data_IF_000018204181
#
_entry.id   IF_000018204181
#
_cell.length_a   1.000
_cell.length_b   1.000
_cell.length_c   1.000
_cell.angle_alpha   90.00
_cell.angle_beta   90.00
_cell.angle_gamma   90.00
#
_symmetry.space_group_name_H-M   'P 1'
#
loop_
_entity.id
_entity.type
_entity.pdbx_description
1 polymer ?
#
# COMPACT_ATOMS: atom_id res chain seq x y z
N UNK A 1 -12.47 -21.96 -26.00
CA UNK A 1 -12.58 -21.50 -24.71
C UNK A 1 -12.24 -20.21 -24.18
N UNK A 2 -13.13 -19.47 -24.10
CA UNK A 2 -13.01 -18.20 -23.50
C UNK A 2 -12.59 -17.70 -21.93
N UNK A 3 -11.24 -17.38 -22.80
CA UNK A 3 -10.58 -16.86 -21.44
C UNK A 3 -11.21 -15.59 -20.74
N UNK A 4 -12.44 -15.75 -19.57
CA UNK A 4 -13.05 -14.96 -19.29
C UNK A 4 -12.24 -13.89 -17.97
N UNK A 5 -11.95 -12.67 -18.18
CA UNK A 5 -11.57 -11.84 -17.51
C UNK A 5 -10.61 -11.93 -16.41
N UNK A 6 -9.14 -12.51 -16.43
CA UNK A 6 -8.29 -11.84 -15.53
C UNK A 6 -8.22 -10.27 -15.04
N UNK A 7 -9.25 -9.89 -14.52
CA UNK A 7 -9.31 -8.60 -14.27
C UNK A 7 -8.36 -8.41 -13.15
N UNK A 8 -7.64 -7.50 -13.30
CA UNK A 8 -6.65 -7.23 -11.93
C UNK A 8 -7.62 -6.97 -11.26
N UNK A 9 -7.59 -7.89 -10.02
CA UNK A 9 -8.49 -7.78 -8.47
C UNK A 9 -7.59 -6.13 -8.16
N UNK A 10 -7.69 -5.79 -8.16
CA UNK A 10 -6.72 -4.60 -7.54
C UNK A 10 -7.87 -4.25 -6.25
N UNK A 11 -6.80 -4.09 -4.96
CA UNK A 11 -7.71 -3.49 -3.99
C UNK A 11 -8.29 -1.78 -4.10
N UNK A 12 -7.75 -1.08 -4.61
CA UNK A 12 -8.32 0.09 -5.43
C UNK A 12 -9.96 0.27 -5.13
N UNK A 13 -11.02 -0.87 -5.23
CA UNK A 13 -12.15 -0.80 -5.70
C UNK A 13 -12.63 -0.52 -3.71
N UNK A 14 -11.72 -1.09 -2.79
CA UNK A 14 -12.08 -1.02 -1.24
C UNK A 14 -12.29 0.79 -1.38
N UNK A 15 -11.21 1.67 -2.30
CA UNK A 15 -11.31 3.20 -1.67
C UNK A 15 -12.07 3.64 -2.65
N UNK A 16 -12.77 3.04 -3.69
CA UNK A 16 -13.67 3.86 -5.00
C UNK A 16 -15.51 3.44 -4.60
N UNK A 17 -15.63 2.65 -3.84
CA UNK A 17 -16.49 2.22 -3.12
C UNK A 17 -17.52 3.46 -3.19
N UNK A 18 -18.34 3.84 -3.21
CA UNK A 18 -19.49 5.03 -3.75
C UNK A 18 -20.26 5.42 -2.26
N UNK A 19 -20.53 3.98 -2.01
CA UNK A 19 -21.05 4.26 -0.37
C UNK A 19 -20.62 4.59 0.63
N UNK A 20 -19.28 4.09 0.46
CA UNK A 20 -18.32 4.45 1.34
C UNK A 20 -17.54 5.75 1.47
N UNK A 21 -17.47 6.87 0.22
CA UNK A 21 -17.27 7.92 -0.10
C UNK A 21 -18.73 8.78 0.25
N UNK A 22 -19.75 8.59 0.47
CA UNK A 22 -20.81 8.87 0.12
C UNK A 22 -20.87 9.35 2.20
N UNK A 23 -20.90 7.89 2.91
CA UNK A 23 -20.32 7.27 4.65
C UNK A 23 -19.12 8.92 4.80
N UNK A 24 -18.06 8.83 4.00
CA UNK A 24 -17.10 10.12 4.34
C UNK A 24 -17.63 11.17 4.14
N UNK A 25 -18.21 11.33 3.10
CA UNK A 25 -18.98 12.84 2.75
C UNK A 25 -19.92 13.39 3.95
N UNK A 26 -20.99 12.52 4.47
CA UNK A 26 -21.73 12.63 5.28
C UNK A 26 -21.28 12.53 6.90
N UNK A 27 -20.65 12.01 7.29
CA UNK A 27 -19.31 12.27 8.20
C UNK A 27 -18.71 13.89 8.37
N UNK A 28 -18.19 14.21 7.39
CA UNK A 28 -17.44 15.14 7.26
C UNK A 28 -18.76 16.60 7.54
N UNK A 29 -19.68 16.35 6.99
CA UNK A 29 -20.45 17.62 7.34
C UNK A 29 -21.27 17.47 8.57
N UNK A 30 -21.16 16.52 9.10
CA UNK A 30 -21.46 16.54 10.80
C UNK A 30 -20.30 17.23 11.41
N UNK A 31 -19.02 17.07 11.23
CA UNK A 31 -17.86 17.07 11.78
C UNK A 31 -17.42 18.52 11.76
N UNK A 32 -17.35 19.01 10.29
CA UNK A 32 -16.84 20.79 9.68
C UNK A 32 -17.08 21.57 11.04
N UNK A 33 -18.07 21.10 11.09
CA UNK A 33 -18.53 22.87 12.07
C UNK A 33 -18.77 22.78 13.47
N UNK A 34 -18.24 21.62 13.57
CA UNK A 34 -17.85 20.91 15.52
C UNK A 34 -16.55 20.57 15.58
N UNK A 35 -16.52 19.28 15.38
CA UNK A 35 -15.18 18.57 16.08
C UNK A 35 -13.60 19.61 15.25
N UNK A 36 -14.28 19.50 14.05
CA UNK A 36 -13.02 20.06 12.78
C UNK A 36 -12.80 21.00 13.07
N UNK A 37 -13.97 22.11 13.23
CA UNK A 37 -13.94 23.45 13.92
C UNK A 37 -12.48 24.14 14.63
N UNK A 38 -12.91 23.28 15.86
CA UNK A 38 -12.14 23.11 17.21
C UNK A 38 -10.93 23.02 16.97
N UNK A 39 -10.41 21.66 16.38
CA UNK A 39 -9.26 20.87 15.74
C UNK A 39 -8.63 22.64 15.34
N UNK A 40 -9.29 22.83 14.24
CA UNK A 40 -8.67 23.87 13.41
C UNK A 40 -8.42 25.11 13.90
N UNK A 41 -9.31 25.61 15.01
CA UNK A 41 -9.01 26.80 16.05
C UNK A 41 -7.82 26.74 17.19
N UNK A 42 -7.68 25.71 17.34
CA UNK A 42 -7.01 25.12 18.53
C UNK A 42 -5.46 25.14 17.44
N UNK A 43 -5.22 24.99 16.65
CA UNK A 43 -4.10 24.70 15.97
C UNK A 43 -3.72 26.52 15.38
N UNK A 44 -4.84 27.39 14.99
CA UNK A 44 -4.52 28.10 15.10
C UNK A 44 -4.30 29.40 16.35
N UNK A 45 -4.92 29.01 17.37
CA UNK A 45 -3.82 29.31 19.04
C UNK A 45 -2.89 28.98 19.08
N UNK A 46 -2.29 27.79 19.03
CA UNK A 46 -1.03 27.34 19.13
C UNK A 46 0.20 28.61 17.71
N UNK A 47 -0.37 27.98 16.71
CA UNK A 47 0.76 28.67 15.66
C UNK A 47 0.83 30.31 16.56
N UNK A 48 -0.56 31.11 16.81
CA UNK A 48 -0.18 32.38 17.00
C UNK A 48 0.49 32.75 18.27
N UNK A 49 0.41 31.64 19.12
CA UNK A 49 0.81 31.89 20.39
C UNK A 49 2.46 31.46 20.15
N UNK A 50 2.87 30.88 18.98
CA UNK A 50 4.34 31.10 18.65
C UNK A 50 5.19 31.72 17.90
N UNK A 51 3.85 32.84 16.98
CA UNK A 51 4.17 33.88 16.12
C UNK A 51 5.25 35.05 17.36
N UNK A 52 6.14 35.00 16.68
CA UNK A 52 6.84 36.39 17.16
C UNK A 52 6.69 37.81 16.66
N UNK A 53 6.34 38.25 15.47
CA UNK A 53 6.14 38.89 14.59
C UNK A 53 5.14 39.66 14.81
N UNK A 54 3.56 39.32 15.39
CA UNK A 54 2.40 39.47 15.85
C UNK A 54 2.72 40.55 17.46
N UNK A 55 2.31 41.32 17.66
CA UNK A 55 1.95 42.17 18.76
C UNK A 55 1.05 41.53 20.01
N UNK A 56 1.35 41.42 21.01
CA UNK A 56 0.54 40.51 22.21
C UNK A 56 -0.75 40.85 22.50
N UNK A 57 -1.20 42.64 22.18
CA UNK A 57 -1.90 42.68 22.02
C UNK A 57 -3.39 42.23 21.29
N UNK A 58 -2.62 42.28 19.72
CA UNK A 58 -3.19 41.58 19.10
C UNK A 58 -4.05 40.10 19.19
N UNK A 59 -2.45 39.20 19.69
CA UNK A 59 -2.78 38.39 19.86
C UNK A 59 -3.93 37.27 20.90
N UNK A 60 -4.02 38.43 22.22
CA UNK A 60 -4.56 38.14 23.36
C UNK A 60 -6.23 38.26 22.34
N UNK A 61 -6.83 39.21 21.95
CA UNK A 61 -8.03 39.26 21.26
C UNK A 61 -8.25 38.48 20.29
N UNK A 62 -7.20 38.03 19.30
CA UNK A 62 -7.92 36.96 18.25
C UNK A 62 -7.63 35.52 18.57
N UNK A 63 -6.94 35.43 20.06
CA UNK A 63 -7.24 34.21 20.91
C UNK A 63 -8.68 34.35 21.86
N UNK A 64 -8.91 34.97 22.36
CA UNK A 64 -10.15 35.36 22.77
C UNK A 64 -11.88 35.21 21.91
N UNK A 65 -11.24 35.57 20.58
CA UNK A 65 -12.28 35.07 19.77
C UNK A 65 -12.20 33.51 19.08
N UNK A 66 -10.96 33.63 18.76
CA UNK A 66 -11.20 31.88 18.68
C UNK A 66 -11.84 31.11 20.04
N UNK A 67 -11.67 31.27 20.86
CA UNK A 67 -12.20 30.73 22.36
C UNK A 67 -14.00 31.10 22.55
N UNK A 68 -13.60 31.93 22.22
CA UNK A 68 -15.91 32.11 21.63
C UNK A 68 -16.42 30.96 20.58
N UNK A 69 -15.85 31.17 19.19
CA UNK A 69 -15.69 30.37 18.48
C UNK A 69 -16.04 28.63 19.11
N UNK A 70 -14.69 28.73 19.77
CA UNK A 70 -14.66 27.00 19.80
C UNK A 70 -15.97 26.25 21.24
N UNK A 71 -16.47 27.59 21.60
CA UNK A 71 -17.80 27.34 22.52
C UNK A 71 -19.19 27.21 21.70
N UNK A 72 -19.10 27.82 20.72
CA UNK A 72 -19.94 27.68 19.65
C UNK A 72 -20.09 26.33 19.06
N UNK A 73 -18.70 26.26 18.00
CA UNK A 73 -18.91 24.98 17.51
C UNK A 73 -19.04 23.18 18.93
N UNK A 74 -18.18 23.87 19.61
CA UNK A 74 -18.71 22.57 21.29
C UNK A 74 -20.12 22.52 20.79
N UNK A 75 -21.11 23.39 20.76
CA UNK A 75 -22.64 22.72 21.11
C UNK A 75 -23.25 22.16 19.55
N UNK A 76 -22.42 22.59 18.74
CA UNK A 76 -22.76 21.77 17.45
C UNK A 76 -22.30 20.42 17.69
N UNK A 77 -20.94 20.32 18.01
CA UNK A 77 -20.84 18.98 18.27
C UNK A 77 -21.29 18.41 18.69
N UNK A 78 -21.86 18.77 20.50
CA UNK A 78 -22.45 17.80 21.02
C UNK A 78 -23.94 17.69 20.65
N UNK A 79 -24.67 18.46 19.77
CA UNK A 79 -25.96 18.21 19.09
C UNK A 79 -25.41 16.93 17.85
N UNK A 80 -24.77 16.44 17.01
CA UNK A 80 -23.90 16.06 16.03
C UNK A 80 -23.65 14.87 16.42
N UNK A 81 -23.22 14.77 17.88
CA UNK A 81 -22.28 13.67 18.38
C UNK A 81 -23.00 12.21 18.12
N UNK A 82 -24.37 11.89 18.83
CA UNK A 82 -24.93 10.76 18.44
C UNK A 82 -25.28 10.24 17.07
N UNK A 83 -25.91 11.05 16.37
CA UNK A 83 -25.82 11.35 14.63
C UNK A 83 -24.50 10.63 14.11
N UNK A 84 -23.40 11.78 14.98
CA UNK A 84 -21.83 11.07 13.76
C UNK A 84 -21.76 9.50 14.41
N UNK A 85 -21.84 9.63 15.76
CA UNK A 85 -21.24 8.19 16.64
C UNK A 85 -22.27 7.11 15.68
N UNK A 86 -23.54 6.83 15.38
CA UNK A 86 -24.19 5.86 14.62
C UNK A 86 -23.60 6.00 13.26
N UNK A 87 -23.43 7.07 12.49
CA UNK A 87 -23.24 7.05 11.56
C UNK A 87 -22.03 6.43 11.34
N UNK A 88 -20.63 6.39 11.68
CA UNK A 88 -19.84 6.08 11.92
C UNK A 88 -19.51 4.53 11.96
N UNK A 89 -20.82 4.28 12.53
CA UNK A 89 -20.44 2.60 13.30
C UNK A 89 -21.22 2.22 12.21
N UNK A 90 -22.19 2.50 11.21
CA UNK A 90 -22.67 2.06 10.44
C UNK A 90 -21.51 1.97 8.98
N UNK A 91 -20.81 3.04 9.05
CA UNK A 91 -19.82 3.34 7.82
C UNK A 91 -18.73 2.06 8.71
N UNK A 92 -18.18 2.09 9.20
CA UNK A 92 -17.06 1.26 9.54
C UNK A 92 -17.82 -0.49 9.42
N UNK A 93 -18.98 -0.84 10.03
CA UNK A 93 -19.59 -1.85 9.78
C UNK A 93 -19.59 -2.47 8.22
N UNK A 94 -19.85 -1.40 7.43
CA UNK A 94 -19.95 -1.37 6.08
C UNK A 94 -18.83 -1.84 5.23
N UNK A 95 -17.76 -1.03 6.02
CA UNK A 95 -16.19 -1.01 5.71
C UNK A 95 -16.24 -2.49 5.72
N UNK A 96 -16.24 -2.90 6.91
CA UNK A 96 -15.13 -4.30 7.27
C UNK A 96 -16.29 -5.66 6.62
N UNK A 97 -17.79 -5.53 6.26
CA UNK A 97 -18.50 -6.24 5.65
C UNK A 97 -17.75 -6.28 4.41
N UNK A 98 -17.20 -5.26 3.06
CA UNK A 98 -17.19 -5.12 1.85
C UNK A 98 -15.84 -5.53 1.96
N UNK A 99 -15.06 -5.00 3.07
CA UNK A 99 -13.18 -6.21 3.28
C UNK A 99 -13.36 -7.84 3.36
N UNK A 100 -14.17 -8.25 4.41
CA UNK A 100 -14.32 -9.60 4.49
C UNK A 100 -14.92 -10.36 3.01
N UNK A 101 -16.01 -9.84 2.25
CA UNK A 101 -16.10 -10.19 1.14
C UNK A 101 -15.38 -10.32 0.10
N UNK A 102 -14.65 -9.44 0.15
CA UNK A 102 -13.35 -9.97 -1.34
C UNK A 102 -12.40 -9.78 -0.94
N UNK A 103 -11.88 -9.48 -0.06
CA UNK A 103 -10.50 -9.96 0.67
C UNK A 103 -9.77 -11.24 0.83
N UNK A 104 -10.40 -12.45 0.47
CA UNK A 104 -10.65 -13.68 0.28
C UNK A 104 -10.02 -13.88 -0.92
N UNK A 105 -11.26 -13.28 -2.35
CA UNK A 105 -10.64 -13.48 -3.73
C UNK A 105 -9.25 -12.61 -4.29
N UNK A 106 -9.00 -11.61 -3.49
CA UNK A 106 -7.66 -11.01 -3.35
C UNK A 106 -6.70 -11.76 -3.36
N UNK A 107 -6.53 -12.18 -1.48
CA UNK A 107 -5.34 -13.01 -1.55
C UNK A 107 -5.14 -13.88 -2.27
N UNK A 108 -6.10 -14.84 -2.92
CA UNK A 108 -6.38 -15.98 -3.67
C UNK A 108 -6.00 -15.32 -4.93
N UNK A 109 -5.85 -14.21 -5.46
CA UNK A 109 -4.98 -14.01 -6.60
C UNK A 109 -3.96 -13.77 -7.10
N UNK A 110 -3.69 -12.82 -5.33
CA UNK A 110 -2.01 -12.66 -5.26
C UNK A 110 -1.39 -14.42 -5.29
N UNK A 111 -1.78 -15.21 -4.78
CA UNK A 111 -1.14 -16.21 -3.94
C UNK A 111 -1.43 -17.24 -5.91
N UNK A 112 -2.31 -17.09 -6.65
CA UNK A 112 -2.23 -17.65 -7.93
C UNK A 112 -1.09 -16.88 -9.00
N UNK A 113 -0.63 -15.41 -8.44
CA UNK A 113 0.59 -14.66 -9.50
C UNK A 113 1.82 -15.03 -8.80
N UNK A 114 1.66 -15.70 -7.48
CA UNK A 114 2.80 -16.20 -7.23
C UNK A 114 3.48 -17.67 -7.27
N UNK A 115 2.59 -18.55 -7.95
CA UNK A 115 2.65 -19.89 -8.35
C UNK A 115 3.05 -19.27 -9.87
N UNK A 116 2.49 -17.72 -10.43
CA UNK A 116 2.73 -18.21 -12.09
C UNK A 116 4.40 -17.78 -12.14
N UNK A 117 4.70 -16.81 -11.06
CA UNK A 117 6.04 -16.37 -11.05
C UNK A 117 7.38 -17.10 -10.58
N UNK A 118 6.65 -18.40 -10.33
CA UNK A 118 7.17 -19.64 -10.17
C UNK A 118 7.50 -20.22 -11.45
N UNK A 119 6.80 -20.71 -11.71
CA UNK A 119 6.65 -20.84 -13.68
C UNK A 119 7.48 -20.17 -14.11
N UNK A 120 7.00 -18.77 -14.43
CA UNK A 120 7.85 -18.24 -15.33
C UNK A 120 9.30 -17.91 -14.71
N UNK A 121 9.85 -18.25 -13.64
CA UNK A 121 11.32 -17.75 -13.18
C UNK A 121 11.67 -19.44 -13.39
N UNK A 122 11.09 -20.56 -13.29
CA UNK A 122 12.03 -22.23 -13.98
C UNK A 122 11.80 -22.30 -15.29
N UNK A 123 10.98 -21.26 -16.06
CA UNK A 123 11.00 -21.50 -17.72
C UNK A 123 12.25 -20.71 -17.96
N UNK A 124 12.22 -19.12 -17.67
CA UNK A 124 13.15 -18.46 -17.62
C UNK A 124 15.02 -18.99 -17.38
N UNK A 125 15.17 -19.78 -16.57
CA UNK A 125 16.17 -20.56 -16.28
C UNK A 125 16.50 -21.48 -17.11
N UNK A 126 15.65 -21.97 -17.34
CA UNK A 126 15.44 -22.93 -18.60
C UNK A 126 15.79 -22.66 -19.92
N UNK A 127 15.31 -21.57 -20.39
CA UNK A 127 15.93 -20.79 -21.30
C UNK A 127 17.22 -20.19 -21.51
N UNK A 128 17.55 -19.67 -20.37
CA UNK A 128 18.96 -18.92 -19.84
C UNK A 128 20.23 -20.11 -20.25
N UNK A 129 19.67 -21.09 -19.58
CA UNK A 129 20.60 -22.59 -20.14
C UNK A 129 20.38 -22.99 -21.17
N UNK A 130 19.41 -23.08 -21.96
CA UNK A 130 19.66 -23.67 -23.77
C UNK A 130 20.20 -22.43 -24.44
N UNK A 131 20.28 -21.27 -24.30
CA UNK A 131 20.94 -20.23 -24.77
C UNK A 131 22.51 -20.20 -24.61
N UNK A 132 22.74 -20.56 -23.69
CA UNK A 132 23.79 -20.57 -23.08
C UNK A 132 25.03 -22.00 -23.62
N UNK A 133 24.40 -22.98 -23.23
CA UNK A 133 24.66 -24.23 -24.01
C UNK A 133 24.66 -24.50 -25.61
N UNK A 134 24.03 -23.66 -26.32
CA UNK A 134 23.70 -22.87 -27.72
C UNK A 134 24.85 -21.91 -27.89
N UNK A 135 25.25 -20.81 -27.21
CA UNK A 135 26.34 -19.96 -27.21
C UNK A 135 27.74 -20.62 -27.07
N UNK A 136 27.67 -22.34 -26.39
CA UNK A 136 28.78 -23.11 -26.13
C UNK A 136 29.35 -23.80 -27.35
N UNK A 137 28.58 -24.33 -27.71
CA UNK A 137 28.50 -25.00 -29.19
C UNK A 137 29.05 -24.11 -30.44
N UNK A 138 28.43 -23.15 -30.32
CA UNK A 138 28.86 -21.94 -31.88
C UNK A 138 30.17 -21.87 -31.32
N UNK A 139 31.06 -21.50 -29.90
CA UNK A 139 32.33 -21.40 -29.78
C UNK A 139 33.04 -22.35 -29.73
N UNK A 140 32.71 -23.76 -29.76
CA UNK A 140 33.63 -24.70 -29.78
C UNK A 140 33.60 -25.10 -31.17
N UNK A 141 32.47 -24.61 -32.27
CA UNK A 141 32.49 -25.06 -33.51
C UNK A 141 33.39 -23.88 -34.17
N UNK A 142 33.57 -22.87 -33.87
CA UNK A 142 34.37 -21.73 -33.91
C UNK A 142 35.99 -21.98 -33.63
N UNK A 143 35.94 -22.66 -32.80
CA UNK A 143 37.39 -23.32 -32.50
C UNK A 143 38.15 -24.11 -33.45
N UNK A 144 37.17 -25.37 -33.90
CA UNK A 144 37.32 -26.16 -34.60
C UNK A 144 38.24 -25.67 -35.85
N UNK A 145 37.29 -24.32 -36.30
CA UNK A 145 38.04 -24.21 -37.76
C UNK A 145 39.28 -22.97 -37.14
N UNK A 146 39.40 -22.11 -36.38
CA UNK A 146 40.09 -21.15 -35.95
C UNK A 146 41.40 -21.72 -35.07
N UNK A 147 40.75 -22.84 -34.63
CA UNK A 147 42.22 -23.57 -33.71
C UNK A 147 42.53 -22.58 -32.51
N UNK A 148 42.60 -21.42 -32.37
CA UNK A 148 42.82 -20.42 -31.46
C UNK A 148 42.23 -20.86 -30.09
N UNK A 149 42.71 -21.35 -29.26
CA UNK A 149 42.65 -21.66 -27.75
C UNK A 149 42.45 -20.70 -26.70
N UNK A 150 43.27 -19.21 -27.21
CA UNK A 150 43.15 -18.01 -26.03
C UNK A 150 41.79 -17.53 -26.48
N UNK A 151 41.04 -17.39 -27.63
CA UNK A 151 40.14 -16.79 -28.00
C UNK A 151 38.82 -17.47 -27.65
N UNK A 152 38.96 -19.06 -27.71
CA UNK A 152 37.93 -19.67 -27.41
C UNK A 152 37.97 -19.88 -25.33
N UNK A 153 39.30 -19.81 -24.92
CA UNK A 153 38.90 -19.46 -23.06
C UNK A 153 38.39 -18.19 -23.21
N UNK A 154 38.41 -16.95 -23.86
CA UNK A 154 37.88 -15.46 -23.48
C UNK A 154 36.44 -15.76 -24.01
N UNK A 155 35.95 -16.29 -24.71
CA UNK A 155 34.75 -16.74 -24.84
C UNK A 155 33.79 -17.36 -23.92
N UNK A 156 34.56 -18.38 -23.57
CA UNK A 156 33.65 -19.24 -22.51
C UNK A 156 33.91 -18.76 -20.89
N UNK A 157 34.73 -17.52 -21.10
CA UNK A 157 34.92 -17.03 -19.80
C UNK A 157 33.86 -16.19 -19.59
N UNK A 158 33.20 -15.32 -21.11
CA UNK A 158 32.32 -14.39 -20.86
C UNK A 158 30.78 -15.05 -20.56
N UNK A 159 30.73 -16.17 -21.78
CA UNK A 159 29.97 -16.58 -21.20
C UNK A 159 29.40 -17.35 -19.87
N UNK A 160 30.61 -17.70 -19.62
CA UNK A 160 30.22 -18.19 -17.95
C UNK A 160 29.52 -16.84 -17.21
N UNK A 161 30.40 -15.95 -17.28
CA UNK A 161 30.03 -14.39 -16.44
C UNK A 161 28.86 -13.70 -17.24
N UNK A 162 27.84 -13.96 -18.13
CA UNK A 162 27.08 -13.58 -18.67
C UNK A 162 25.75 -14.43 -18.17
N UNK A 163 25.72 -15.94 -17.82
CA UNK A 163 25.16 -17.01 -17.27
C UNK A 163 24.87 -16.71 -16.01
N UNK A 164 25.44 -16.25 -15.30
CA UNK A 164 25.65 -16.12 -13.92
C UNK A 164 25.11 -14.64 -13.73
N UNK A 165 24.84 -13.81 -14.79
CA UNK A 165 24.92 -12.43 -14.58
C UNK A 165 23.14 -12.63 -14.74
N UNK A 166 22.79 -13.56 -16.08
CA UNK A 166 21.15 -13.89 -16.88
C UNK A 166 20.80 -14.16 -15.40
N UNK A 167 21.03 -15.39 -14.38
CA UNK A 167 20.74 -16.02 -13.67
C UNK A 167 20.13 -14.95 -11.87
N UNK A 168 21.06 -14.46 -11.95
CA UNK A 168 21.09 -13.45 -10.44
C UNK A 168 19.89 -12.33 -10.83
N UNK A 169 20.08 -11.51 -12.14
CA UNK A 169 19.37 -11.07 -12.48
C UNK A 169 17.36 -11.70 -12.56
N UNK A 170 16.85 -12.82 -13.40
CA UNK A 170 16.32 -14.07 -12.77
C UNK A 170 15.69 -13.94 -11.47
N UNK A 171 16.32 -14.38 -10.93
CA UNK A 171 16.30 -14.59 -9.54
C UNK A 171 15.50 -13.32 -8.88
N UNK A 172 16.68 -12.34 -8.26
CA UNK A 172 15.82 -11.01 -8.24
C UNK A 172 14.50 -10.43 -9.00
N UNK A 173 14.62 -10.56 -10.43
CA UNK A 173 12.89 -10.58 -11.13
C UNK A 173 11.90 -11.42 -9.84
N UNK A 174 12.22 -12.63 -9.88
CA UNK A 174 11.15 -13.32 -8.76
C UNK A 174 11.20 -13.16 -7.46
N UNK A 175 12.15 -12.84 -7.34
CA UNK A 175 12.10 -12.07 -5.60
C UNK A 175 11.19 -10.67 -5.60
N UNK A 176 11.27 -9.91 -6.43
CA UNK A 176 10.94 -8.67 -6.02
C UNK A 176 9.51 -8.91 -6.66
N UNK A 177 8.74 -9.61 -7.61
CA UNK A 177 7.77 -10.08 -7.80
C UNK A 177 6.89 -10.85 -6.68
N UNK A 178 7.47 -11.31 -5.69
CA UNK A 178 6.95 -12.44 -4.94
C UNK A 178 6.99 -11.43 -3.72
N UNK A 179 7.72 -10.23 -3.40
CA UNK A 179 7.50 -9.24 -2.32
C UNK A 179 6.56 -7.97 -2.84
N UNK A 180 6.62 -8.06 -3.85
CA UNK A 180 5.27 -6.98 -4.23
C UNK A 180 4.19 -7.75 -3.90
N UNK A 181 3.82 -8.77 -4.66
CA UNK A 181 2.85 -9.36 -4.09
C UNK A 181 2.45 -9.49 -2.68
N UNK A 182 2.95 -10.04 -1.84
CA UNK A 182 3.04 -10.00 -0.41
C UNK A 182 2.85 -8.61 0.11
N UNK A 183 3.62 -7.72 -0.34
CA UNK A 183 3.44 -5.98 0.14
C UNK A 183 2.15 -5.77 -0.70
N UNK A 184 1.42 -6.00 -1.82
CA UNK A 184 -0.39 -5.85 -1.62
C UNK A 184 -0.98 -6.56 -1.44
N UNK A 185 -1.29 -7.46 -0.61
CA UNK A 185 -1.90 -8.16 0.26
C UNK A 185 -1.20 -7.45 2.27
N UNK A 186 -0.67 -7.24 1.91
CA UNK A 186 -0.25 -6.22 3.33
C UNK A 186 -1.21 -4.67 3.50
N UNK A 187 -0.76 -4.26 2.22
CA UNK A 187 -1.27 -2.73 1.77
C UNK A 187 -3.23 -3.21 2.23
N UNK A 188 -3.30 -3.74 1.57
CA UNK A 188 -4.80 -4.24 1.12
C UNK A 188 -5.77 -4.06 2.81
N UNK A 189 -4.64 -4.37 4.01
CA UNK A 189 -5.11 -4.99 5.03
C UNK A 189 -4.82 -3.09 5.81
N UNK A 190 -3.69 -2.43 5.44
CA UNK A 190 -3.50 -0.84 6.15
C UNK A 190 -4.38 -0.10 5.19
N UNK A 191 -4.77 -0.40 4.38
CA UNK A 191 -5.91 0.38 3.74
C UNK A 191 -7.41 0.22 4.22
N UNK A 192 -7.80 -1.01 4.78
CA UNK A 192 -8.99 -1.49 5.18
C UNK A 192 -8.59 -0.84 6.93
N UNK A 193 -7.88 -0.55 7.59
CA UNK A 193 -7.54 -0.11 9.13
C UNK A 193 -7.80 1.12 8.75
N UNK A 194 -6.93 1.62 7.61
CA UNK A 194 -6.99 3.16 7.51
C UNK A 194 -8.25 3.69 7.54
N UNK A 195 -8.58 3.22 6.75
CA UNK A 195 -10.43 3.82 6.22
C UNK A 195 -11.08 3.70 7.39
N UNK A 196 -10.98 2.55 8.53
CA UNK A 196 -12.05 2.57 9.35
C UNK A 196 -11.60 3.41 10.46
N UNK A 197 -10.27 3.68 10.73
CA UNK A 197 -9.68 4.73 11.46
C UNK A 197 -10.24 6.48 11.24
N UNK A 198 -10.38 6.51 9.30
CA UNK A 198 -10.76 8.11 8.63
C UNK A 198 -12.05 7.87 9.11
N UNK A 199 -13.06 6.87 9.22
CA UNK A 199 -14.06 6.90 9.80
C UNK A 199 -14.89 7.20 10.69
N UNK A 200 -13.87 7.10 11.60
CA UNK A 200 -14.00 7.24 13.72
C UNK A 200 -13.37 8.86 13.36
N UNK A 201 -13.02 9.66 12.11
CA UNK A 201 -12.33 10.68 13.04
C UNK A 201 -10.90 10.74 13.42
N UNK A 202 -9.91 9.96 13.41
CA UNK A 202 -8.79 9.06 13.39
C UNK A 202 -8.30 8.18 15.14
N UNK A 203 -9.89 7.64 15.49
CA UNK A 203 -9.97 7.24 16.62
C UNK A 203 -9.43 5.81 15.97
N UNK A 204 -8.52 5.23 16.58
CA UNK A 204 -7.78 4.11 16.55
C UNK A 204 -9.04 2.86 17.15
N UNK A 205 -8.31 1.49 16.61
CA UNK A 205 -8.92 -0.05 17.45
C UNK A 205 -6.97 -0.61 18.01
N UNK A 206 -8.01 -0.75 19.13
CA UNK A 206 -6.56 -2.08 19.45
C UNK A 206 -6.38 -2.99 18.88
N UNK A 207 -7.68 -3.62 18.62
CA UNK A 207 -7.22 -4.98 17.92
C UNK A 207 -7.16 -4.93 16.50
N UNK A 208 -7.38 -4.13 15.82
CA UNK A 208 -7.12 -3.49 14.19
C UNK A 208 -5.42 -3.05 14.40
N UNK A 209 -5.02 -2.62 15.62
CA UNK A 209 -3.67 -2.10 15.51
C UNK A 209 -2.54 -3.37 15.78
N UNK A 210 -3.46 -4.57 17.30
CA UNK A 210 -2.41 -5.57 17.21
C UNK A 210 -2.73 -6.64 15.85
N UNK A 211 -3.82 -6.60 15.17
CA UNK A 211 -3.61 -7.09 13.87
C UNK A 211 -2.70 -6.66 12.66
N UNK A 212 -2.54 -5.19 12.77
CA UNK A 212 -1.87 -5.04 11.60
C UNK A 212 -0.06 -5.21 11.83
N UNK A 213 0.33 -4.30 13.94
CA UNK A 213 1.49 -4.83 13.91
C UNK A 213 1.57 -6.28 13.90
N UNK A 214 1.29 -7.32 13.66
CA UNK A 214 1.56 -8.55 13.58
C UNK A 214 1.50 -8.70 11.87
N UNK A 215 0.79 -8.33 11.04
CA UNK A 215 0.84 -8.42 10.24
C UNK A 215 1.98 -8.02 9.55
N UNK A 216 2.50 -6.54 9.37
CA UNK A 216 3.73 -5.59 9.40
C UNK A 216 5.11 -6.88 10.11
N UNK A 217 4.61 -7.64 11.01
CA UNK A 217 6.01 -8.16 11.79
C UNK A 217 6.14 -9.24 10.69
N UNK A 218 5.18 -9.92 10.37
CA UNK A 218 4.99 -10.99 9.47
C UNK A 218 5.84 -10.80 7.70
N UNK A 219 5.65 -9.53 7.36
CA UNK A 219 5.64 -9.02 6.02
C UNK A 219 7.12 -8.08 6.10
N UNK A 220 7.23 -7.71 7.24
CA UNK A 220 8.83 -7.04 7.30
C UNK A 220 10.08 -7.88 7.74
N UNK A 221 9.54 -9.07 8.24
CA UNK A 221 11.33 -9.85 9.44
C UNK A 221 10.87 -11.19 8.19
N UNK A 222 9.79 -11.44 6.97
CA UNK A 222 10.22 -12.37 6.21
C UNK A 222 10.01 -14.05 6.79
N UNK A 223 9.33 -13.72 7.55
CA UNK A 223 8.43 -15.39 8.52
C UNK A 223 7.93 -15.97 7.21
#
# INVERSE_FOLDING_TARGET
MENKNNEKIDFSFFNEDAKLADYGKALQELRKDGVDKIASLKNHIYALKKNRLIDDAVKISSIEEYKKEIEEAKKTALENKDAEKKLAAEAVAYSNKLFNDNIRDFIKSENQKQKQYKIDYENQISSIMQENEAAKKEAYDEFAETKDSAELNRKLNVLKFQLNSSFAEAKNKYRDAVAASKEAKNQAYIDHVQKNISLRNGRTNLKENMVLNFKDYIYKFKL
#
